data_IF_881429969611
#
_entry.id   IF_881429969611
#
_cell.length_a   1.000
_cell.length_b   1.000
_cell.length_c   1.000
_cell.angle_alpha   90.00
_cell.angle_beta   90.00
_cell.angle_gamma   90.00
#
_symmetry.space_group_name_H-M   'P 1'
#
loop_
_entity.id
_entity.type
_entity.pdbx_description
1 polymer ?
#
# COMPACT_ATOMS: atom_id res chain seq x y z
N UNK A 1 13.99 -6.78 -3.81
CA UNK A 1 12.89 -6.16 -4.87
C UNK A 1 11.81 -7.09 -4.85
N UNK A 2 10.41 -6.77 -5.48
CA UNK A 2 8.89 -7.19 -4.96
C UNK A 2 9.26 -8.20 -6.28
N UNK A 3 8.90 -9.67 -5.11
CA UNK A 3 8.55 -11.08 -6.39
C UNK A 3 7.27 -11.72 -6.06
N UNK A 4 7.44 -12.57 -7.47
CA UNK A 4 6.29 -13.27 -7.11
C UNK A 4 5.32 -13.91 -6.29
N UNK A 5 6.06 -14.47 -5.07
CA UNK A 5 6.20 -14.98 -4.01
C UNK A 5 5.29 -14.24 -2.50
N UNK A 6 5.85 -12.59 -3.03
CA UNK A 6 4.67 -12.06 -2.20
C UNK A 6 3.29 -11.30 -2.83
N UNK A 7 3.34 -11.55 -3.91
CA UNK A 7 2.08 -10.79 -4.96
C UNK A 7 1.26 -11.95 -5.07
N UNK A 8 1.33 -13.05 -5.77
CA UNK A 8 0.64 -14.41 -5.54
C UNK A 8 0.96 -15.74 -5.17
N UNK A 9 1.58 -15.41 -3.96
CA UNK A 9 1.80 -16.89 -3.44
C UNK A 9 1.00 -18.49 -3.48
N UNK A 10 1.51 -19.57 -3.79
CA UNK A 10 0.76 -20.43 -4.14
C UNK A 10 0.78 -21.31 -2.52
N UNK A 11 1.43 -20.91 -1.64
CA UNK A 11 1.12 -21.02 -0.21
C UNK A 11 1.65 -19.67 0.88
N UNK A 12 1.29 -19.79 1.93
CA UNK A 12 0.73 -18.79 2.83
C UNK A 12 0.91 -20.00 4.56
N UNK A 13 2.17 -19.01 5.14
CA UNK A 13 2.04 -19.28 6.66
C UNK A 13 1.62 -18.04 7.39
N UNK A 14 1.07 -18.64 8.51
CA UNK A 14 0.81 -17.26 9.69
C UNK A 14 1.56 -18.03 10.71
N UNK A 15 2.55 -17.24 10.91
CA UNK A 15 3.18 -17.65 12.46
C UNK A 15 3.01 -16.53 13.39
N UNK A 16 1.86 -17.23 14.37
CA UNK A 16 1.11 -16.23 15.60
C UNK A 16 -0.17 -16.10 15.04
N UNK A 17 -0.77 -17.11 14.42
CA UNK A 17 -2.16 -17.22 14.25
C UNK A 17 -3.29 -17.91 14.97
N UNK A 18 -4.24 -17.21 15.03
CA UNK A 18 -4.81 -17.61 16.50
C UNK A 18 -6.66 -17.37 16.36
N UNK A 19 -6.90 -18.51 17.21
CA UNK A 19 -8.67 -18.40 16.97
C UNK A 19 -9.46 -17.08 17.30
N UNK A 20 -8.76 -16.15 17.84
CA UNK A 20 -9.45 -15.01 18.53
C UNK A 20 -8.99 -14.25 17.37
N UNK A 21 -10.57 -13.56 16.66
CA UNK A 21 -10.74 -12.42 15.70
C UNK A 21 -10.15 -11.11 16.12
N UNK A 22 -10.12 -10.95 17.10
CA UNK A 22 -9.55 -9.43 17.80
C UNK A 22 -8.19 -9.54 18.04
N UNK A 23 -7.69 -9.92 17.41
CA UNK A 23 -6.38 -10.44 17.72
C UNK A 23 -5.36 -10.07 16.32
N UNK A 24 -4.58 -9.50 16.18
CA UNK A 24 -4.04 -9.31 14.41
C UNK A 24 -3.93 -10.59 13.95
N UNK A 25 -3.28 -11.71 14.64
CA UNK A 25 -3.32 -13.37 13.88
C UNK A 25 -4.42 -13.91 13.67
N UNK A 26 -5.34 -13.80 14.41
CA UNK A 26 -6.90 -13.88 13.97
C UNK A 26 -7.54 -13.55 13.07
N UNK A 27 -7.25 -12.17 12.93
CA UNK A 27 -8.08 -11.65 11.74
C UNK A 27 -7.41 -11.93 10.80
N UNK A 28 -6.36 -11.78 10.64
CA UNK A 28 -5.53 -12.41 9.43
C UNK A 28 -5.47 -13.56 8.36
N UNK A 29 -5.61 -14.87 9.51
CA UNK A 29 -6.09 -15.97 9.14
C UNK A 29 -7.79 -15.95 8.44
N UNK A 30 -8.70 -15.25 9.42
CA UNK A 30 -10.07 -15.02 8.82
C UNK A 30 -9.93 -14.27 7.75
N UNK A 31 -9.36 -13.73 7.24
CA UNK A 31 -9.52 -12.41 6.21
C UNK A 31 -9.10 -13.14 5.43
N UNK A 32 -7.88 -13.86 5.23
CA UNK A 32 -7.24 -14.96 3.97
C UNK A 32 -8.47 -15.84 3.36
N UNK A 33 -8.91 -16.80 4.35
CA UNK A 33 -9.94 -17.53 4.11
C UNK A 33 -11.34 -16.97 3.51
N UNK A 34 -11.74 -15.69 4.15
CA UNK A 34 -12.52 -15.23 3.87
C UNK A 34 -13.08 -14.45 2.29
N UNK A 35 -10.97 -14.13 2.16
CA UNK A 35 -10.99 -13.56 0.77
C UNK A 35 -10.73 -14.64 -0.43
N UNK A 36 -11.12 -16.19 -0.12
CA UNK A 36 -10.96 -16.87 -0.81
C UNK A 36 -9.69 -17.15 -1.57
N UNK A 37 -8.44 -16.86 -0.87
CA UNK A 37 -6.99 -17.90 -0.96
C UNK A 37 -6.86 -19.40 -1.79
N UNK A 38 -7.14 -19.43 -3.05
CA UNK A 38 -6.45 -21.12 -3.34
C UNK A 38 -5.39 -21.85 -3.06
N UNK A 39 -4.60 -21.35 -2.36
CA UNK A 39 -3.29 -21.99 -2.23
C UNK A 39 -3.48 -22.05 -0.69
N UNK A 40 -2.43 -23.18 -0.37
CA UNK A 40 -2.48 -23.72 0.87
C UNK A 40 -2.01 -22.92 1.87
N UNK A 41 -2.57 -22.47 2.96
CA UNK A 41 -2.72 -21.96 4.21
C UNK A 41 -2.13 -22.64 4.94
N UNK A 42 -1.22 -22.55 5.62
CA UNK A 42 -0.59 -22.78 7.11
C UNK A 42 -0.36 -22.12 8.31
N UNK A 43 -0.77 -22.76 9.68
CA UNK A 43 -0.84 -21.97 10.46
C UNK A 43 0.52 -22.21 11.73
N UNK A 44 1.33 -21.56 12.15
CA UNK A 44 2.13 -22.09 13.36
C UNK A 44 2.06 -20.87 14.32
N UNK A 45 1.46 -21.75 15.81
CA UNK A 45 1.24 -21.84 16.88
C UNK A 45 1.54 -22.69 17.80
N UNK A 46 2.10 -22.32 18.99
CA UNK A 46 2.77 -23.86 20.03
C UNK A 46 1.54 -23.88 21.14
N UNK A 47 0.88 -22.96 21.06
CA UNK A 47 -0.39 -23.59 22.11
C UNK A 47 -1.71 -23.70 21.16
N UNK A 48 -1.82 -24.31 20.19
CA UNK A 48 -3.29 -24.24 19.19
C UNK A 48 -2.87 -25.46 18.74
N UNK A 49 -4.22 -26.21 18.77
CA UNK A 49 -4.17 -27.65 17.88
C UNK A 49 -4.77 -27.40 16.34
N UNK A 50 -5.92 -26.82 16.99
CA UNK A 50 -6.14 -26.00 15.34
C UNK A 50 -6.95 -24.78 15.37
N UNK A 51 -6.34 -23.52 14.94
CA UNK A 51 -7.16 -22.23 14.27
C UNK A 51 -7.77 -22.31 13.29
N UNK A 52 -9.00 -22.14 13.48
CA UNK A 52 -10.29 -21.64 12.18
C UNK A 52 -10.30 -23.01 10.97
N UNK A 53 -10.35 -24.28 11.66
CA UNK A 53 -10.70 -25.18 11.00
C UNK A 53 -9.53 -26.08 10.50
N UNK A 54 -8.30 -25.30 10.56
CA UNK A 54 -6.83 -25.34 10.01
C UNK A 54 -5.92 -25.99 11.47
N UNK A 55 -5.82 -27.28 10.84
CA UNK A 55 -4.77 -27.88 11.66
C UNK A 55 -3.34 -27.26 11.82
N UNK A 56 -2.77 -27.10 12.92
CA UNK A 56 -1.63 -25.78 13.79
C UNK A 56 -0.50 -27.08 13.37
N UNK A 57 0.94 -26.16 13.22
CA UNK A 57 2.26 -26.80 13.14
C UNK A 57 2.82 -25.69 14.94
N UNK A 58 3.20 -26.42 15.50
CA UNK A 58 3.46 -26.17 16.86
C UNK A 58 4.85 -24.86 16.89
N UNK A 59 6.04 -25.22 15.61
CA UNK A 59 7.22 -24.89 15.58
C UNK A 59 7.13 -24.98 13.72
N UNK A 60 8.06 -23.80 13.31
CA UNK A 60 8.39 -23.43 12.05
C UNK A 60 9.16 -24.48 11.52
N UNK A 61 9.95 -25.33 12.30
CA UNK A 61 11.03 -26.54 11.76
C UNK A 61 9.84 -27.48 11.39
N UNK A 62 8.43 -27.84 11.70
CA UNK A 62 7.68 -28.70 11.01
C UNK A 62 7.22 -28.40 9.49
N UNK A 63 7.18 -26.87 9.51
CA UNK A 63 6.49 -26.67 7.83
C UNK A 63 7.09 -27.10 7.07
N UNK A 64 6.63 -27.64 5.93
CA UNK A 64 7.08 -28.08 4.93
C UNK A 64 7.31 -26.66 3.68
N UNK A 65 7.94 -26.86 2.73
CA UNK A 65 8.25 -25.10 2.25
C UNK A 65 7.11 -24.49 2.07
N UNK A 66 7.46 -23.32 1.82
CA UNK A 66 6.32 -22.41 1.59
C UNK A 66 6.80 -20.74 1.46
N UNK A 67 6.23 -20.28 0.81
CA UNK A 67 6.46 -19.13 -0.15
C UNK A 67 6.62 -18.04 0.55
N UNK A 68 5.36 -17.45 1.22
CA UNK A 68 5.17 -16.55 1.72
C UNK A 68 4.43 -16.49 3.50
N UNK A 69 5.48 -16.06 3.98
CA UNK A 69 5.03 -15.83 5.54
C UNK A 69 4.43 -14.63 6.08
N UNK A 70 3.91 -14.39 6.89
CA UNK A 70 3.24 -13.27 7.51
C UNK A 70 3.41 -13.50 9.06
N UNK A 71 4.01 -13.10 9.73
CA UNK A 71 5.08 -13.05 10.93
C UNK A 71 3.56 -11.68 12.31
N UNK A 72 2.81 -12.49 13.28
CA UNK A 72 1.97 -11.80 14.08
C UNK A 72 2.68 -12.33 15.60
N UNK A 73 4.11 -12.52 15.90
CA UNK A 73 5.11 -12.73 16.81
C UNK A 73 5.98 -11.56 17.29
N UNK A 74 6.09 -11.40 18.46
CA UNK A 74 6.85 -10.30 18.85
C UNK A 74 8.17 -9.97 18.68
N UNK A 75 8.49 -9.25 18.52
CA UNK A 75 9.77 -8.56 17.42
C UNK A 75 10.96 -9.56 17.20
N UNK A 76 11.05 -9.46 19.32
CA UNK A 76 12.40 -10.63 19.47
C UNK A 76 12.92 -11.81 18.74
N UNK A 77 11.34 -12.03 18.18
CA UNK A 77 11.40 -13.83 17.62
C UNK A 77 11.41 -13.80 16.23
N UNK A 78 11.08 -12.56 15.51
CA UNK A 78 11.38 -12.43 14.24
C UNK A 78 12.92 -12.68 13.46
N UNK A 79 13.76 -12.43 13.77
CA UNK A 79 14.94 -12.48 12.93
C UNK A 79 14.96 -14.43 13.13
N UNK A 80 15.21 -15.02 14.18
CA UNK A 80 15.23 -16.27 14.49
C UNK A 80 14.02 -17.06 12.88
N UNK A 81 12.96 -16.76 13.30
CA UNK A 81 12.11 -17.09 12.56
C UNK A 81 12.27 -16.91 11.05
N UNK A 82 12.30 -15.70 10.61
CA UNK A 82 12.79 -15.11 9.28
C UNK A 82 13.83 -16.12 8.50
N UNK A 83 14.92 -15.98 9.26
CA UNK A 83 16.14 -16.88 9.13
C UNK A 83 15.75 -18.13 9.09
N UNK A 84 15.09 -18.62 9.99
CA UNK A 84 14.58 -20.54 9.87
C UNK A 84 13.55 -20.71 8.36
N UNK A 85 12.99 -19.70 8.33
CA UNK A 85 12.01 -20.17 7.05
C UNK A 85 12.84 -19.93 5.84
N UNK A 86 13.75 -18.88 5.51
CA UNK A 86 14.29 -18.33 4.13
C UNK A 86 15.48 -19.77 3.85
N UNK A 87 16.13 -19.73 5.16
CA UNK A 87 16.83 -21.43 4.66
C UNK A 87 16.38 -22.77 4.86
N UNK A 88 15.17 -22.98 5.39
CA UNK A 88 14.65 -24.29 5.80
C UNK A 88 14.01 -24.71 4.91
N UNK A 89 13.34 -23.02 4.54
CA UNK A 89 11.87 -23.63 3.95
C UNK A 89 11.07 -22.98 2.86
N UNK A 90 12.57 -22.37 2.13
CA UNK A 90 12.50 -21.71 0.86
C UNK A 90 11.54 -20.43 0.85
N UNK A 91 11.28 -20.20 2.10
CA UNK A 91 10.92 -18.89 2.31
C UNK A 91 10.90 -17.79 1.41
N UNK A 92 10.57 -16.93 0.56
CA UNK A 92 11.19 -15.74 -0.53
C UNK A 92 10.13 -14.46 0.07
N UNK A 93 8.93 -14.54 0.85
CA UNK A 93 8.50 -13.70 0.89
C UNK A 93 7.86 -13.25 2.53
N UNK A 94 7.85 -11.88 3.17
CA UNK A 94 7.89 -11.73 4.36
C UNK A 94 6.66 -10.52 4.80
N UNK A 95 5.63 -10.78 5.37
CA UNK A 95 5.04 -9.68 6.21
C UNK A 95 4.98 -9.50 7.38
N UNK A 96 5.56 -8.53 8.04
CA UNK A 96 5.82 -8.69 9.24
C UNK A 96 5.06 -7.35 10.18
N UNK A 97 3.99 -8.15 10.51
CA UNK A 97 2.76 -7.13 11.32
C UNK A 97 3.53 -6.66 12.45
N UNK A 98 4.13 -7.06 13.29
CA UNK A 98 4.72 -6.57 14.95
C UNK A 98 5.44 -5.52 14.71
N UNK A 99 5.11 -4.41 15.47
CA UNK A 99 5.34 -3.29 16.36
C UNK A 99 7.05 -3.93 17.26
N UNK A 100 7.65 -2.61 17.63
CA UNK A 100 8.56 -2.90 18.57
C UNK A 100 10.09 -3.14 18.01
N UNK A 101 10.41 -2.42 16.53
CA UNK A 101 11.68 -2.50 15.95
C UNK A 101 12.31 -1.01 15.93
N UNK A 102 13.28 -0.51 14.81
CA UNK A 102 13.38 0.47 14.67
C UNK A 102 13.11 1.89 15.41
N UNK A 103 11.17 1.66 14.75
CA UNK A 103 10.48 2.86 15.35
C UNK A 103 10.19 2.73 16.93
N UNK A 104 10.73 2.07 17.58
CA UNK A 104 10.63 2.49 18.87
C UNK A 104 11.91 2.30 19.63
N UNK A 105 13.11 1.17 19.24
CA UNK A 105 14.50 1.33 20.10
C UNK A 105 15.49 0.94 19.27
N UNK A 106 16.97 1.39 20.12
CA UNK A 106 17.95 0.94 19.37
C UNK A 106 18.11 -0.51 18.94
N UNK A 107 17.69 -1.18 19.64
CA UNK A 107 17.61 -2.63 20.00
C UNK A 107 16.92 -2.86 18.96
N UNK A 108 15.46 -2.60 18.60
CA UNK A 108 15.04 -2.97 17.89
C UNK A 108 15.35 -2.85 16.29
N UNK A 109 15.74 -1.53 16.30
CA UNK A 109 16.71 -1.42 14.88
C UNK A 109 17.73 -2.20 14.79
N UNK A 110 18.99 -3.13 15.72
CA UNK A 110 18.93 -4.19 15.22
C UNK A 110 18.25 -5.36 14.81
N UNK A 111 16.92 -5.96 15.27
CA UNK A 111 16.28 -6.73 14.76
C UNK A 111 16.23 -6.91 13.74
N UNK A 112 15.68 -5.53 13.22
CA UNK A 112 15.20 -5.16 11.83
C UNK A 112 16.31 -5.69 10.60
N UNK A 113 17.65 -4.94 11.51
CA UNK A 113 18.88 -4.81 10.50
C UNK A 113 19.27 -5.98 10.11
N UNK A 114 18.84 -7.25 10.86
CA UNK A 114 19.02 -9.08 10.91
C UNK A 114 18.22 -9.51 10.45
N UNK A 115 16.89 -9.28 9.66
CA UNK A 115 16.20 -9.52 9.09
C UNK A 115 16.20 -9.09 7.93
N UNK A 116 16.95 -7.85 7.48
CA UNK A 116 17.23 -6.82 6.28
C UNK A 116 18.55 -8.25 6.07
N UNK A 117 19.43 -8.37 6.89
CA UNK A 117 20.53 -9.10 6.31
C UNK A 117 20.22 -10.19 5.44
N UNK A 118 19.09 -10.81 6.32
CA UNK A 118 18.68 -12.55 6.07
C UNK A 118 17.61 -12.55 4.60
N UNK A 119 16.57 -11.34 4.55
CA UNK A 119 16.26 -11.10 3.32
C UNK A 119 17.05 -10.91 2.19
N UNK A 120 17.88 -10.38 2.13
CA UNK A 120 19.31 -9.83 1.28
C UNK A 120 19.84 -11.00 0.65
N UNK A 121 20.58 -11.81 1.36
CA UNK A 121 20.78 -12.98 1.57
C UNK A 121 20.04 -14.11 0.70
N UNK A 122 19.05 -14.09 1.09
CA UNK A 122 18.34 -15.15 -0.05
C UNK A 122 17.14 -14.86 -0.73
N UNK A 123 17.21 -13.49 -1.52
CA UNK A 123 16.84 -12.33 -2.56
C UNK A 123 15.21 -12.85 -1.59
N UNK A 124 14.41 -12.22 -1.01
CA UNK A 124 13.47 -12.40 -0.41
C UNK A 124 13.34 -10.67 0.14
N UNK A 125 11.06 -11.16 -0.52
CA UNK A 125 10.71 -9.40 -0.69
C UNK A 125 9.95 -9.54 1.09
N UNK A 126 10.66 -8.32 1.55
CA UNK A 126 10.16 -7.67 3.21
C UNK A 126 9.02 -6.72 2.95
N UNK A 127 7.51 -6.79 3.20
CA UNK A 127 6.60 -5.25 4.17
C UNK A 127 6.85 -5.63 5.16
N UNK A 128 6.89 -4.65 6.05
CA UNK A 128 6.80 -4.10 7.42
C UNK A 128 8.42 -3.76 7.75
N UNK A 129 8.51 -4.05 9.18
CA UNK A 129 7.92 -4.47 9.73
C UNK A 129 6.86 -3.20 10.50
N UNK A 130 5.63 -3.33 11.36
CA UNK A 130 4.76 -2.48 11.66
C UNK A 130 3.60 -2.07 10.74
N UNK A 131 3.16 -2.93 9.80
CA UNK A 131 1.90 -2.97 8.87
C UNK A 131 1.03 -3.39 9.41
N UNK A 132 -0.09 -3.12 8.76
CA UNK A 132 -1.01 -3.72 8.54
C UNK A 132 -1.23 -5.28 7.54
N UNK A 133 -0.40 -5.16 6.54
CA UNK A 133 -0.45 -5.88 5.88
C UNK A 133 -0.84 -5.62 4.35
N UNK A 134 -0.41 -7.11 3.12
CA UNK A 134 -1.33 -6.83 2.18
C UNK A 134 -2.43 -7.24 1.69
N UNK A 135 -2.78 -6.28 1.11
CA UNK A 135 -4.70 -6.43 0.22
C UNK A 135 -4.22 -6.76 -1.09
N UNK A 136 -5.00 -7.82 -2.01
CA UNK A 136 -4.93 -7.61 -3.36
C UNK A 136 -5.13 -8.89 -4.04
N UNK A 137 -5.51 -9.20 -5.34
CA UNK A 137 -6.91 -10.00 -5.85
C UNK A 137 -6.28 -11.62 -5.36
N UNK A 138 -5.19 -11.56 -5.50
CA UNK A 138 -4.52 -13.07 -4.89
C UNK A 138 -4.91 -13.45 -3.46
N UNK A 139 -4.47 -12.82 -2.73
CA UNK A 139 -4.62 -12.68 -0.89
C UNK A 139 -5.63 -11.80 -0.05
N UNK A 140 -5.76 -11.89 0.85
CA UNK A 140 -6.51 -10.86 1.85
C UNK A 140 -5.29 -11.21 3.17
N UNK A 141 -3.77 -11.01 3.20
CA UNK A 141 -3.34 -11.01 4.37
C UNK A 141 -3.12 -9.37 4.58
N UNK A 142 -4.25 -9.10 5.31
CA UNK A 142 -4.44 -7.76 6.47
C UNK A 142 -4.84 -8.13 7.77
N UNK A 143 -5.45 -7.47 8.70
CA UNK A 143 -5.64 -7.65 10.22
C UNK A 143 -6.96 -6.32 10.30
N UNK A 144 -6.93 -5.74 9.56
CA UNK A 144 -7.96 -4.57 9.26
C UNK A 144 -9.23 -4.89 8.75
N UNK A 145 -10.41 -4.06 9.85
CA UNK A 145 -11.35 -3.55 8.83
C UNK A 145 -11.96 -2.09 8.45
N UNK A 146 -12.11 -2.11 7.59
CA UNK A 146 -13.16 -2.83 6.82
C UNK A 146 -12.43 -3.31 5.54
N UNK A 147 -12.54 -4.70 5.13
CA UNK A 147 -12.31 -5.23 4.33
C UNK A 147 -12.51 -4.54 2.86
N UNK A 148 -12.55 -3.43 1.89
CA UNK A 148 -13.17 -3.47 0.42
C UNK A 148 -13.03 -4.15 -0.25
N UNK A 149 -14.78 -4.42 -0.85
CA UNK A 149 -14.64 -5.63 -2.20
C UNK A 149 -13.43 -4.71 -3.35
N UNK A 150 -12.96 -5.69 -3.57
CA UNK A 150 -11.46 -5.57 -4.81
C UNK A 150 -12.15 -5.60 -5.87
N UNK A 151 -12.38 -4.49 -6.57
CA UNK A 151 -12.18 -4.53 -7.95
C UNK A 151 -10.69 -4.29 -8.99
N UNK A 152 -10.52 -5.34 -9.96
CA UNK A 152 -9.53 -4.82 -10.84
C UNK A 152 -9.23 -3.55 -11.47
N UNK A 153 -10.16 -3.19 -11.44
CA UNK A 153 -9.98 -1.26 -11.95
C UNK A 153 -9.87 -0.31 -10.92
N UNK A 154 -10.13 -0.90 -10.06
CA UNK A 154 -10.08 -0.02 -8.65
C UNK A 154 -8.62 0.31 -8.74
N UNK A 155 -8.61 1.44 -7.52
CA UNK A 155 -7.28 2.35 -6.63
C UNK A 155 -6.89 1.16 -6.17
N UNK A 156 -4.84 1.12 -6.42
CA UNK A 156 -4.14 0.87 -5.93
C UNK A 156 -4.11 1.84 -4.85
N UNK A 157 -4.13 1.43 -3.72
CA UNK A 157 -3.55 2.27 -2.27
C UNK A 157 -2.09 1.69 -1.67
N UNK A 158 -1.78 2.60 -1.39
CA UNK A 158 0.25 2.69 -0.81
C UNK A 158 0.54 3.90 0.27
N UNK A 159 0.56 3.44 1.37
CA UNK A 159 0.60 3.82 2.64
C UNK A 159 1.61 3.54 3.39
N UNK A 160 2.27 4.12 3.90
CA UNK A 160 3.74 4.48 5.02
C UNK A 160 3.07 3.65 6.52
N UNK A 161 1.73 4.43 6.63
CA UNK A 161 1.26 4.19 7.77
C UNK A 161 -0.18 3.22 7.96
N UNK A 162 0.29 2.06 9.23
CA UNK A 162 -1.12 1.24 9.13
C UNK A 162 -2.15 1.72 9.59
N UNK A 163 -2.23 2.75 10.59
CA UNK A 163 -3.76 3.15 11.42
C UNK A 163 -3.87 4.48 10.13
N UNK A 164 -3.30 4.91 9.62
CA UNK A 164 -4.00 6.02 8.74
C UNK A 164 -4.46 5.21 7.76
N UNK A 165 -3.98 4.56 6.81
CA UNK A 165 -4.31 3.60 5.78
C UNK A 165 -6.18 2.96 5.95
N UNK A 166 -6.15 2.97 7.35
CA UNK A 166 -7.53 2.64 7.94
C UNK A 166 -8.40 3.68 7.81
N UNK A 167 -8.32 4.86 8.70
CA UNK A 167 -8.73 5.61 8.34
C UNK A 167 -9.42 6.32 6.80
N UNK A 168 -8.06 6.27 5.79
CA UNK A 168 -8.51 6.64 4.45
C UNK A 168 -9.49 5.27 3.78
N UNK A 169 -9.41 3.81 4.21
CA UNK A 169 -10.09 2.68 3.45
C UNK A 169 -11.32 3.40 4.13
N UNK A 170 -11.99 3.39 5.65
CA UNK A 170 -12.92 3.78 6.23
C UNK A 170 -13.71 4.91 5.56
N UNK A 171 -13.29 5.77 5.22
CA UNK A 171 -13.51 7.44 4.51
C UNK A 171 -13.84 6.78 2.98
N UNK A 172 -12.66 5.95 2.22
CA UNK A 172 -13.19 5.85 0.82
C UNK A 172 -14.10 5.12 0.48
N UNK A 173 -14.09 3.58 1.72
CA UNK A 173 -15.51 3.03 1.23
C UNK A 173 -16.95 3.27 1.17
N UNK A 174 -16.89 4.61 2.33
CA UNK A 174 -18.13 5.29 2.29
C UNK A 174 -18.52 6.24 1.34
N UNK A 175 -16.99 6.41 0.86
CA UNK A 175 -17.49 7.31 -0.90
C UNK A 175 -17.93 6.76 -2.05
N UNK A 176 -17.96 5.32 -1.89
CA UNK A 176 -18.13 4.70 -2.94
C UNK A 176 -16.59 4.11 -3.62
N UNK A 177 -15.76 4.16 -3.37
CA UNK A 177 -13.79 3.81 -3.98
C UNK A 177 -13.70 2.49 -4.05
N UNK A 178 -13.87 1.82 -5.28
CA UNK A 178 -13.05 0.95 -5.26
C UNK A 178 -11.44 0.54 -5.10
N UNK A 179 -11.16 -0.71 -4.66
CA UNK A 179 -9.42 -0.87 -4.40
C UNK A 179 -9.39 -2.02 -5.23
N UNK A 180 -8.23 -2.12 -5.81
CA UNK A 180 -7.38 -3.34 -6.87
C UNK A 180 -6.28 -3.80 -5.88
N UNK A 181 -5.62 -2.85 -5.30
CA UNK A 181 -5.01 -3.62 -3.95
C UNK A 181 -4.79 -2.37 -2.91
N UNK A 182 -3.76 -2.79 -1.41
CA UNK A 182 -4.02 -2.34 -0.71
C UNK A 182 -2.51 -2.28 0.03
N UNK A 183 -1.08 -1.50 -0.12
CA UNK A 183 -0.30 -1.82 0.57
C UNK A 183 0.06 -0.89 1.80
N UNK A 184 0.53 -1.63 3.02
CA UNK A 184 0.81 -0.77 4.13
C UNK A 184 2.56 -1.83 4.29
N UNK A 185 3.38 -0.39 3.90
CA UNK A 185 4.18 -0.61 3.92
C UNK A 185 5.08 -0.97 5.20
N UNK A 186 4.83 0.04 6.03
CA UNK A 186 5.28 -0.12 7.61
C UNK A 186 6.53 0.96 8.05
N UNK A 187 7.24 0.21 8.25
CA UNK A 187 9.13 0.89 8.49
C UNK A 187 9.45 1.06 7.46
N UNK A 188 9.14 0.76 5.97
CA UNK A 188 9.16 0.75 5.02
C UNK A 188 11.14 0.70 4.07
N UNK A 189 11.93 -0.02 5.00
CA UNK A 189 12.60 -0.53 5.13
C UNK A 189 13.71 -1.24 3.97
N UNK A 190 12.88 -1.78 3.57
CA UNK A 190 13.03 -2.32 2.40
C UNK A 190 12.39 -2.36 1.17
N UNK A 191 11.14 -2.29 1.10
CA UNK A 191 10.27 -2.02 0.23
C UNK A 191 9.38 -0.10 1.02
N UNK A 192 9.71 -0.09 0.18
CA UNK A 192 9.37 1.40 -0.02
C UNK A 192 8.08 2.29 -0.79
N UNK A 193 7.76 3.19 -0.87
CA UNK A 193 6.45 3.95 -1.66
C UNK A 193 7.22 3.76 -2.94
N UNK A 194 8.40 3.97 -3.32
CA UNK A 194 9.25 4.46 -4.67
C UNK A 194 9.38 3.16 -4.97
N UNK A 195 9.41 1.76 -4.26
CA UNK A 195 9.58 0.27 -4.53
C UNK A 195 8.38 -0.10 -5.08
N UNK A 196 7.57 -0.20 -4.53
CA UNK A 196 6.00 -0.29 -4.89
C UNK A 196 5.66 0.40 -6.22
N UNK A 197 5.73 1.65 -6.52
CA UNK A 197 5.52 2.46 -7.71
C UNK A 197 6.41 1.67 -8.89
N UNK A 198 7.73 1.23 -8.65
CA UNK A 198 8.67 1.08 -9.29
C UNK A 198 8.09 -0.42 -10.02
N UNK A 199 7.61 -1.21 -9.41
CA UNK A 199 7.13 -2.51 -9.15
C UNK A 199 5.85 -2.13 -10.30
N UNK A 200 4.93 -1.36 -9.76
CA UNK A 200 3.83 -1.33 -10.89
C UNK A 200 3.73 -1.01 -12.15
N UNK A 201 5.12 0.19 -12.32
CA UNK A 201 5.13 0.71 -13.53
C UNK A 201 6.09 -0.18 -14.57
N UNK A 202 7.35 -1.13 -13.98
CA UNK A 202 7.87 -1.99 -14.74
C UNK A 202 7.10 -3.55 -15.01
N UNK A 203 5.96 -3.83 -14.15
CA UNK A 203 4.86 -4.42 -14.69
C UNK A 203 3.91 -4.53 -15.08
N UNK A 204 3.29 -2.99 -15.44
CA UNK A 204 2.18 -2.02 -15.85
C UNK A 204 1.47 -2.64 -17.17
N UNK A 205 0.30 -3.27 -17.79
CA UNK A 205 -0.21 -3.50 -18.56
C UNK A 205 -1.56 -2.03 -18.52
N UNK A 206 -1.63 -1.74 -19.42
CA UNK A 206 -2.73 -0.48 -19.79
C UNK A 206 -4.07 -1.18 -19.91
N UNK A 207 -4.21 -2.70 -20.13
CA UNK A 207 -5.40 -2.74 -20.53
C UNK A 207 -6.25 -3.97 -19.33
N UNK A 208 -5.13 -4.26 -18.59
CA UNK A 208 -5.97 -5.11 -17.45
C UNK A 208 -5.63 -4.15 -16.13
N UNK A 209 -5.21 -3.07 -16.15
CA UNK A 209 -3.93 -2.90 -14.94
C UNK A 209 -4.91 -1.43 -14.30
N UNK A 210 -5.02 -1.22 -12.87
CA UNK A 210 -5.68 -0.05 -12.39
C UNK A 210 -4.88 1.22 -12.90
N UNK A 211 -5.49 2.15 -13.37
CA UNK A 211 -4.71 3.67 -13.76
C UNK A 211 -4.40 4.32 -12.60
N UNK A 212 -4.83 4.13 -11.23
CA UNK A 212 -5.27 5.37 -9.85
C UNK A 212 -4.63 4.46 -8.79
N UNK A 213 -3.15 5.35 -8.27
CA UNK A 213 -2.75 5.34 -7.90
C UNK A 213 -3.00 6.10 -6.12
N UNK A 214 -3.35 5.96 -4.65
CA UNK A 214 -3.56 6.64 -3.73
C UNK A 214 -1.96 6.52 -2.87
N UNK A 215 -1.41 7.80 -2.35
CA UNK A 215 -0.09 7.67 -1.75
C UNK A 215 -0.61 7.87 -0.49
N UNK A 216 -0.02 7.54 0.85
CA UNK A 216 -0.20 8.21 2.16
C UNK A 216 1.52 8.33 2.00
N UNK A 217 1.97 9.08 2.45
CA UNK A 217 3.56 9.05 2.16
C UNK A 217 4.42 9.59 3.74
N UNK A 218 5.16 8.88 4.47
CA UNK A 218 5.96 9.39 5.71
C UNK A 218 7.09 9.83 5.45
N UNK A 219 7.85 9.11 4.84
CA UNK A 219 8.94 8.70 4.16
C UNK A 219 9.22 8.23 2.73
N UNK A 220 10.54 9.46 1.61
CA UNK A 220 11.02 8.98 0.85
C UNK A 220 12.21 8.85 1.08
N UNK A 221 12.51 7.50 0.87
CA UNK A 221 14.06 6.70 0.70
C UNK A 221 14.83 6.82 -0.72
N UNK A 222 14.41 7.12 -1.61
CA UNK A 222 15.10 7.34 -2.75
C UNK A 222 14.38 8.29 -3.88
N UNK A 223 14.09 9.39 -3.58
CA UNK A 223 13.46 10.44 -4.21
C UNK A 223 13.57 10.81 -5.99
N UNK A 224 14.60 10.09 -6.42
CA UNK A 224 15.02 10.05 -7.48
C UNK A 224 13.99 9.19 -8.15
N UNK A 225 14.01 7.61 -7.68
CA UNK A 225 13.25 6.67 -7.78
C UNK A 225 12.02 6.57 -7.90
N UNK A 226 11.25 7.49 -7.00
CA UNK A 226 9.59 8.21 -6.88
C UNK A 226 9.75 9.33 -8.16
N UNK A 227 10.33 9.99 -8.34
CA UNK A 227 10.27 10.94 -9.34
C UNK A 227 10.10 9.98 -10.89
N UNK A 228 10.99 9.37 -11.16
CA UNK A 228 11.28 8.61 -12.71
C UNK A 228 9.85 7.53 -12.63
N UNK A 229 9.53 6.74 -11.56
CA UNK A 229 8.43 5.58 -12.08
C UNK A 229 7.11 6.28 -11.46
N UNK A 230 6.45 7.46 -11.31
CA UNK A 230 5.93 7.87 -10.85
C UNK A 230 5.03 9.22 -12.12
N UNK A 231 6.27 9.40 -12.84
CA UNK A 231 6.21 10.16 -14.17
C UNK A 231 6.13 9.04 -15.18
N UNK A 232 6.92 7.92 -14.94
CA UNK A 232 6.65 6.58 -15.81
C UNK A 232 5.06 6.53 -16.34
N UNK A 233 4.62 6.14 -15.21
CA UNK A 233 3.15 5.98 -14.69
C UNK A 233 2.26 6.62 -15.39
N UNK A 234 2.39 8.08 -15.25
CA UNK A 234 1.44 9.33 -15.45
C UNK A 234 1.35 9.51 -17.19
N UNK A 235 3.07 9.00 -17.39
CA UNK A 235 3.12 8.78 -19.21
C UNK A 235 2.46 7.90 -19.86
N UNK A 236 2.20 6.65 -18.91
CA UNK A 236 1.60 5.87 -19.61
C UNK A 236 -0.37 5.83 -19.02
N UNK A 237 -0.72 6.78 -18.74
CA UNK A 237 -2.33 7.44 -18.51
C UNK A 237 -2.58 7.21 -17.01
N UNK A 238 -1.72 6.42 -16.46
CA UNK A 238 -2.27 6.78 -14.13
C UNK A 238 -2.60 8.03 -13.81
N UNK A 239 -3.07 8.15 -12.98
CA UNK A 239 -3.34 9.45 -12.39
C UNK A 239 -2.66 9.07 -10.39
N UNK A 240 -2.15 9.81 -10.60
CA UNK A 240 -1.32 9.57 -9.22
C UNK A 240 -1.74 11.00 -7.94
N UNK A 241 -2.72 10.86 -6.82
CA UNK A 241 -2.48 11.60 -5.95
C UNK A 241 -1.98 11.21 -4.28
N UNK A 242 -1.65 11.93 -3.77
CA UNK A 242 -0.89 11.61 -2.74
C UNK A 242 -1.09 12.97 -1.50
N UNK A 243 -0.70 12.39 0.15
CA UNK A 243 -0.02 12.99 0.75
C UNK A 243 0.81 12.91 1.51
N UNK A 244 1.50 14.05 1.79
CA UNK A 244 2.53 13.40 2.57
C UNK A 244 2.48 14.40 4.06
N UNK A 245 2.60 12.99 5.34
CA UNK A 245 2.54 13.66 6.06
C UNK A 245 3.65 14.27 6.81
N UNK A 246 3.37 15.20 8.20
CA UNK A 246 4.18 16.14 8.67
C UNK A 246 4.60 17.38 7.37
N UNK A 247 3.71 18.05 7.23
CA UNK A 247 3.50 19.01 6.35
C UNK A 247 4.27 20.33 6.91
N UNK A 248 3.36 20.10 8.30
CA UNK A 248 3.55 21.48 9.01
C UNK A 248 4.75 21.05 9.80
N UNK A 249 5.34 22.17 10.19
CA UNK A 249 6.20 22.47 11.35
C UNK A 249 6.13 21.04 12.72
N UNK A 250 5.03 21.21 13.01
CA UNK A 250 4.48 20.60 14.48
C UNK A 250 4.57 19.62 13.86
N UNK A 251 4.04 19.13 13.15
CA UNK A 251 3.33 17.68 12.05
C UNK A 251 5.04 17.48 11.97
N UNK A 252 5.97 18.02 10.87
CA UNK A 252 7.41 17.30 11.14
C UNK A 252 8.30 16.93 12.05
N UNK A 253 7.74 17.47 13.11
CA UNK A 253 8.30 16.95 14.36
C UNK A 253 7.89 16.19 15.27
N UNK A 254 6.61 15.70 14.99
CA UNK A 254 6.08 14.72 15.50
C UNK A 254 6.21 13.14 14.77
N UNK A 255 6.06 13.80 13.13
CA UNK A 255 6.66 12.61 12.14
C UNK A 255 8.36 11.97 12.59
N UNK A 256 9.00 12.89 12.89
CA UNK A 256 10.67 12.37 13.02
C UNK A 256 10.51 11.93 14.38
N UNK A 257 9.96 11.98 15.03
CA UNK A 257 10.27 11.39 16.97
C UNK A 257 9.28 10.39 16.25
N UNK A 258 8.35 9.92 15.86
CA UNK A 258 7.94 8.99 15.60
C UNK A 258 8.65 7.63 14.60
N UNK A 259 9.11 7.90 13.61
CA UNK A 259 9.17 6.80 12.67
C UNK A 259 11.47 7.18 12.78
N UNK A 260 11.43 7.97 13.85
CA UNK A 260 13.11 8.00 13.70
C UNK A 260 13.64 8.75 12.10
N UNK A 261 13.09 8.77 11.65
CA UNK A 261 13.76 9.27 9.97
C UNK A 261 13.79 11.42 9.85
N UNK A 262 14.49 11.55 9.64
CA UNK A 262 14.82 12.93 9.28
C UNK A 262 13.60 13.27 8.05
N UNK A 263 12.61 14.03 8.55
CA UNK A 263 11.06 14.24 7.96
C UNK A 263 12.30 15.20 6.60
N UNK A 264 11.96 14.94 5.29
CA UNK A 264 12.10 15.80 4.31
C UNK A 264 11.02 17.12 4.23
N UNK A 265 12.13 17.90 3.85
CA UNK A 265 11.57 19.53 3.88
C UNK A 265 10.55 19.31 2.83
N UNK A 266 9.03 19.91 3.30
CA UNK A 266 7.98 19.92 2.26
C UNK A 266 8.14 20.55 1.29
N UNK A 267 8.79 21.87 1.53
CA UNK A 267 9.37 21.74 -0.21
C UNK A 267 9.63 21.37 -1.27
N UNK A 268 10.82 20.71 -0.40
CA UNK A 268 11.26 19.77 -1.61
C UNK A 268 10.01 18.98 -2.03
N UNK A 269 9.44 17.90 -1.19
CA UNK A 269 8.45 17.11 -1.32
C UNK A 269 7.51 17.71 -2.34
N UNK A 270 7.24 19.09 -2.31
CA UNK A 270 6.14 19.77 -3.52
C UNK A 270 6.45 19.79 -4.84
N UNK A 271 7.88 20.14 -4.51
CA UNK A 271 8.89 20.08 -5.76
C UNK A 271 9.03 18.50 -6.46
N UNK A 272 9.21 17.89 -5.97
CA UNK A 272 9.20 16.43 -6.16
C UNK A 272 7.56 15.91 -6.75
N UNK A 273 6.89 16.45 -5.64
CA UNK A 273 5.28 15.57 -6.41
C UNK A 273 4.93 16.55 -7.77
N UNK A 274 5.08 17.58 -7.68
CA UNK A 274 4.55 18.93 -8.86
C UNK A 274 5.71 18.38 -10.21
N UNK A 275 6.71 18.08 -9.66
CA UNK A 275 7.73 17.48 -10.91
C UNK A 275 7.59 16.12 -11.72
N UNK A 276 7.14 15.46 -10.77
CA UNK A 276 6.19 13.84 -11.07
C UNK A 276 5.14 13.72 -11.57
N UNK A 277 3.89 15.14 -11.32
CA UNK A 277 2.76 15.02 -11.88
C UNK A 277 1.67 14.63 -10.84
N UNK A 278 2.05 14.09 -9.74
CA UNK A 278 1.26 13.78 -8.63
C UNK A 278 0.77 15.04 -8.49
N UNK A 279 -0.69 14.90 -8.26
CA UNK A 279 -1.56 15.75 -7.45
C UNK A 279 -1.51 15.31 -5.92
N UNK A 280 -0.79 16.59 -4.97
CA UNK A 280 -0.93 16.61 -4.25
C UNK A 280 -2.04 16.91 -3.21
N UNK A 281 -2.32 16.30 -2.26
CA UNK A 281 -3.48 16.26 -0.93
C UNK A 281 -3.51 16.63 0.83
N UNK A 282 -4.00 17.16 1.09
CA UNK A 282 -3.93 17.88 2.09
C UNK A 282 -4.74 17.12 3.40
N UNK A 283 -5.90 16.39 3.19
CA UNK A 283 -6.45 15.72 4.46
C UNK A 283 -6.62 14.25 3.28
N UNK A 284 -6.92 13.41 4.01
CA UNK A 284 -7.94 12.21 3.84
C UNK A 284 -9.40 12.39 2.57
N UNK A 285 -9.59 13.76 3.41
CA UNK A 285 -11.47 13.77 2.52
C UNK A 285 -10.90 13.88 1.30
N UNK A 286 -9.78 15.14 1.17
CA UNK A 286 -9.11 15.52 -0.43
C UNK A 286 -8.89 14.20 -0.95
N UNK A 287 -7.97 13.21 -0.49
CA UNK A 287 -7.35 12.70 -1.04
C UNK A 287 -8.15 10.98 -1.92
N UNK A 288 -9.49 11.41 -0.85
CA UNK A 288 -10.39 10.21 -1.40
C UNK A 288 -11.40 11.03 -2.13
N UNK A 289 -11.61 12.16 -1.78
CA UNK A 289 -12.46 12.63 -2.88
C UNK A 289 -11.78 12.89 -4.23
N UNK A 290 -10.64 13.02 -4.54
CA UNK A 290 -9.55 12.77 -5.58
C UNK A 290 -9.59 11.69 -6.10
N UNK A 291 -9.35 10.73 -5.41
CA UNK A 291 -9.56 9.07 -5.36
C UNK A 291 -11.04 9.23 -6.58
N UNK A 292 -12.35 9.23 -6.08
CA UNK A 292 -13.47 9.23 -6.52
C UNK A 292 -13.67 10.31 -7.78
N UNK A 293 -12.99 11.34 -7.93
CA UNK A 293 -12.95 12.02 -9.39
C UNK A 293 -12.19 11.65 -10.48
N UNK A 294 -11.08 10.56 -9.93
CA UNK A 294 -10.19 9.68 -11.64
C UNK A 294 -10.66 9.10 -11.04
N UNK A 295 -12.16 8.19 -10.88
CA UNK A 295 -13.00 6.88 -11.24
C UNK A 295 -14.02 7.39 -11.95
N UNK A 296 -14.17 8.50 -12.07
CA UNK A 296 -15.16 9.12 -13.05
C UNK A 296 -14.83 9.03 -14.11
N UNK A 297 -15.13 8.13 -15.16
CA UNK A 297 -14.57 8.19 -16.59
C UNK A 297 -15.80 9.90 -17.27
N UNK A 298 -15.21 10.68 -18.12
CA UNK A 298 -15.75 11.75 -18.33
C UNK A 298 -16.93 11.05 -19.50
N UNK A 299 -17.97 11.84 -19.34
CA UNK A 299 -18.97 11.44 -20.62
C UNK A 299 -18.67 11.23 -21.68
N UNK A 300 -19.17 9.79 -22.34
CA UNK A 300 -18.61 9.94 -23.50
C UNK A 300 -19.28 10.74 -24.58
N UNK A 301 -18.59 11.48 -25.27
CA UNK A 301 -19.66 12.29 -26.06
C UNK A 301 -20.56 12.10 -27.21
N UNK A 302 -21.80 12.25 -27.45
CA UNK A 302 -23.01 11.41 -27.58
C UNK A 302 -21.97 11.18 -29.18
N UNK A 303 -22.34 9.59 -29.70
CA UNK A 303 -21.63 9.53 -31.46
C UNK A 303 -22.54 10.59 -32.30
N UNK A 304 -21.88 10.83 -32.71
CA UNK A 304 -23.11 12.32 -34.21
C UNK A 304 -23.68 13.40 -33.57
N UNK A 305 -23.19 13.59 -32.50
CA UNK A 305 -24.28 15.23 -31.70
C UNK A 305 -23.06 16.25 -31.60
N UNK A 306 -23.73 17.67 -32.40
CA UNK A 306 -22.66 18.59 -32.08
C UNK A 306 -22.11 19.09 -30.89
N UNK A 307 -21.14 19.56 -30.32
CA UNK A 307 -21.46 19.67 -29.01
C UNK A 307 -21.97 21.22 -28.18
N UNK A 308 -23.22 21.43 -27.79
CA UNK A 308 -23.89 22.51 -27.36
C UNK A 308 -23.36 22.31 -26.06
N UNK A 309 -22.23 23.07 -25.90
CA UNK A 309 -21.20 23.42 -24.85
C UNK A 309 -20.40 24.26 -25.06
N UNK A 310 -19.63 24.93 -24.32
CA UNK A 310 -18.71 26.72 -23.60
C UNK A 310 -17.78 25.44 -24.24
N UNK A 311 -16.98 25.38 -25.53
CA UNK A 311 -15.70 24.65 -25.77
C UNK A 311 -14.60 25.80 -25.35
N UNK A 312 -14.08 25.14 -24.29
CA UNK A 312 -12.67 26.25 -24.14
C UNK A 312 -11.44 25.51 -24.95
N UNK A 313 -11.02 26.38 -25.17
CA UNK A 313 -9.96 26.28 -26.72
C UNK A 313 -8.25 25.31 -25.72
N UNK A 314 -8.23 24.88 -26.77
CA UNK A 314 -6.86 23.60 -26.16
C UNK A 314 -5.93 24.87 -26.09
N UNK A 315 -5.16 24.91 -25.05
CA UNK A 315 -3.83 25.36 -24.65
C UNK A 315 -3.10 24.06 -25.69
N UNK A 316 -2.53 24.82 -26.62
CA UNK A 316 -1.24 24.14 -27.51
C UNK A 316 -0.33 23.32 -26.30
N UNK A 317 -0.79 21.62 -26.62
CA UNK A 317 0.55 20.89 -26.31
C UNK A 317 -0.05 19.65 -27.15
N UNK A 318 0.91 18.71 -28.05
CA UNK A 318 1.02 17.93 -28.78
C UNK A 318 0.09 16.62 -27.90
N UNK A 319 -0.89 15.97 -27.78
CA UNK A 319 -0.80 14.43 -27.68
C UNK A 319 -1.82 14.19 -26.72
N UNK A 320 -2.11 14.90 -25.91
CA UNK A 320 -2.79 14.54 -24.83
C UNK A 320 -4.13 14.78 -24.45
N UNK A 321 -4.86 13.70 -23.96
CA UNK A 321 -6.38 13.36 -23.91
C UNK A 321 -6.65 14.91 -23.20
N UNK A 322 -7.56 16.41 -23.22
CA UNK A 322 -7.83 16.87 -22.53
C UNK A 322 -9.01 16.41 -21.57
N UNK A 323 -8.86 16.18 -20.51
CA UNK A 323 -10.11 15.82 -19.67
C UNK A 323 -10.96 16.94 -19.45
N UNK A 324 -12.22 17.00 -19.40
CA UNK A 324 -12.97 18.05 -18.88
C UNK A 324 -13.71 17.43 -17.44
N UNK A 325 -13.94 18.46 -16.54
CA UNK A 325 -14.58 18.08 -15.05
C UNK A 325 -15.58 19.14 -14.92
N UNK A 326 -16.75 19.04 -14.45
CA UNK A 326 -17.76 19.19 -14.33
C UNK A 326 -17.94 19.83 -12.77
N UNK A 327 -17.59 20.71 -12.21
CA UNK A 327 -17.69 20.81 -10.64
C UNK A 327 -19.27 21.25 -10.45
N UNK A 328 -19.85 20.75 -9.50
CA UNK A 328 -21.54 20.93 -8.97
C UNK A 328 -20.92 20.86 -7.71
N UNK A 329 -20.73 22.44 -7.03
CA UNK A 329 -21.01 22.58 -5.42
C UNK A 329 -21.98 23.31 -4.82
N UNK A 330 -22.90 23.28 -3.74
CA UNK A 330 -23.51 23.99 -3.09
C UNK A 330 -22.68 25.13 -2.33
N UNK A 331 -21.03 25.50 -2.21
CA UNK A 331 -20.00 26.16 -1.85
C UNK A 331 -19.39 26.63 -2.83
N UNK A 332 -19.19 27.66 -2.83
CA UNK A 332 -17.93 28.49 -3.82
C UNK A 332 -16.42 27.76 -3.21
N UNK A 333 -15.85 27.81 -2.25
CA UNK A 333 -14.69 27.28 -1.15
C UNK A 333 -14.28 25.94 -1.54
N UNK A 334 -15.37 25.44 -1.69
CA UNK A 334 -14.81 23.70 -1.99
C UNK A 334 -14.88 23.40 -3.32
N UNK A 335 -15.21 24.52 -4.27
CA UNK A 335 -15.32 24.15 -5.74
C UNK A 335 -14.07 24.86 -6.12
N UNK A 336 -13.35 25.76 -5.76
CA UNK A 336 -12.51 27.14 -5.78
C UNK A 336 -11.51 25.69 -5.66
N UNK A 337 -10.55 25.30 -4.45
CA UNK A 337 -10.41 24.56 -4.26
C UNK A 337 -9.76 23.16 -4.57
N UNK A 338 -11.01 22.57 -5.43
CA UNK A 338 -10.98 21.68 -6.14
C UNK A 338 -10.29 21.88 -7.68
N UNK A 339 -10.93 23.16 -7.93
CA UNK A 339 -10.62 23.53 -9.25
C UNK A 339 -8.60 24.00 -9.45
N UNK A 340 -8.28 24.56 -8.09
CA UNK A 340 -7.02 24.74 -7.69
C UNK A 340 -6.36 23.76 -7.59
N UNK A 341 -6.78 22.21 -7.20
CA UNK A 341 -5.97 20.74 -7.85
C UNK A 341 -6.24 20.28 -8.68
N UNK A 342 -6.68 20.83 -9.70
CA UNK A 342 -6.99 20.21 -11.26
C UNK A 342 -5.95 21.25 -12.10
N UNK A 343 -5.92 22.55 -11.83
CA UNK A 343 -5.09 22.92 -12.75
C UNK A 343 -3.44 22.77 -12.55
#
# INVERSE_FOLDING_TARGET
>A
MINKELIQPESIVVVGGSNNYHKPGGAIVRNILQGGFSGTLRIVNPKEDEVQGIKVFHDVMELPPTELAILVIPARFCPDTVKTLAAEKQTRAFIIISAGFGEETEEGARLEADILETCSKYDASLIGPNCIGLLNNWHHSVFTKPIPNLNPKGVDFISGSGATAVFILESAVMKGLQFNSVWSIGNGKQIGIEDVLQYMDENFNPDTDPTIKLLYVENISNPDKLLFHASSLIRKGCRIAAIKSGSSESGSRAASSHTGAIASSDSAVEALFRKAGIVRCFSREELTTVGCIFMCEPPCPPVGGEPNGIAIPPTGGQGGRAFSCAIVTHAGGPGVMLTDALS
#
